data_IF_624636623961
#
_entry.id   IF_624636623961
#
_cell.length_a   1.000
_cell.length_b   1.000
_cell.length_c   1.000
_cell.angle_alpha   90.00
_cell.angle_beta   90.00
_cell.angle_gamma   90.00
#
_symmetry.space_group_name_H-M   'P 1'
#
loop_
_entity.id
_entity.type
_entity.pdbx_description
1 polymer ?
#
# COMPACT_ATOMS: atom_id res chain seq x y z
N UNK A 1 17.30 9.77 6.55
CA UNK A 1 17.01 10.82 7.32
C UNK A 1 18.64 11.76 7.58
N UNK A 2 18.63 12.71 7.22
CA UNK A 2 19.49 14.18 7.09
C UNK A 2 19.46 15.23 8.44
N UNK A 3 20.39 15.52 8.67
CA UNK A 3 20.62 16.67 9.76
C UNK A 3 21.51 17.43 9.05
N UNK A 4 21.07 18.93 9.16
CA UNK A 4 21.87 19.88 8.94
C UNK A 4 21.79 21.11 9.63
N UNK A 5 22.65 21.63 9.93
CA UNK A 5 23.04 23.22 10.45
C UNK A 5 23.11 23.85 9.22
N UNK A 6 22.17 25.14 9.24
CA UNK A 6 22.50 26.02 8.22
C UNK A 6 23.00 27.37 9.16
N UNK A 7 23.12 28.82 8.69
CA UNK A 7 23.26 30.12 8.93
C UNK A 7 23.40 29.77 10.51
N UNK A 8 24.71 30.11 11.12
CA UNK A 8 24.65 30.92 12.42
C UNK A 8 24.36 32.51 12.70
N UNK A 9 23.20 32.60 13.22
CA UNK A 9 23.34 34.57 12.94
C UNK A 9 23.85 35.18 14.83
N UNK A 10 23.38 36.25 14.57
CA UNK A 10 23.87 37.00 15.91
C UNK A 10 23.53 36.19 17.23
N UNK A 11 22.18 35.80 17.00
CA UNK A 11 21.41 35.28 18.72
C UNK A 11 21.08 33.73 18.50
N UNK A 12 21.17 33.02 16.91
CA UNK A 12 20.30 31.97 16.74
C UNK A 12 21.07 30.88 15.19
N UNK A 13 21.03 29.76 15.77
CA UNK A 13 21.53 29.06 14.49
C UNK A 13 20.64 28.46 14.14
N UNK A 14 20.22 27.96 12.64
CA UNK A 14 19.09 27.33 12.27
C UNK A 14 19.59 26.18 12.15
N UNK A 15 18.91 24.60 12.11
CA UNK A 15 19.03 23.27 12.28
C UNK A 15 17.82 22.94 11.61
N UNK A 16 18.10 21.83 10.59
CA UNK A 16 17.07 21.09 9.65
C UNK A 16 17.37 19.79 10.16
N UNK A 17 15.89 18.90 10.53
CA UNK A 17 16.18 17.47 10.40
C UNK A 17 15.44 16.99 9.67
N UNK A 18 15.58 15.76 8.86
CA UNK A 18 14.61 15.33 7.99
C UNK A 18 14.14 13.80 8.83
N UNK A 19 13.00 13.25 9.14
CA UNK A 19 12.49 12.29 9.87
C UNK A 19 11.64 11.40 8.97
N UNK A 20 12.71 9.96 8.42
CA UNK A 20 11.72 9.28 8.31
C UNK A 20 11.79 7.63 8.99
N UNK A 21 11.18 7.22 8.60
CA UNK A 21 10.34 5.35 9.03
C UNK A 21 11.45 5.04 8.85
N UNK A 22 11.29 4.02 10.07
CA UNK A 22 12.67 3.15 10.13
C UNK A 22 12.64 1.75 8.85
N UNK A 23 11.24 1.59 8.16
CA UNK A 23 10.98 1.11 6.75
C UNK A 23 11.66 1.58 5.44
N UNK A 24 11.87 2.96 6.02
CA UNK A 24 12.80 3.89 4.76
C UNK A 24 14.38 3.52 4.91
N UNK A 25 15.00 2.76 6.14
CA UNK A 25 16.85 1.97 5.71
C UNK A 25 16.53 0.93 4.93
N UNK A 26 15.60 -0.08 4.57
CA UNK A 26 16.21 -1.09 4.04
C UNK A 26 15.83 -0.17 2.30
N UNK A 27 15.70 0.90 1.94
CA UNK A 27 15.89 1.07 0.70
C UNK A 27 17.35 1.34 0.58
N UNK A 28 18.34 1.45 1.45
CA UNK A 28 19.82 1.58 1.71
C UNK A 28 20.78 0.16 1.36
N UNK A 29 20.02 -1.12 1.41
CA UNK A 29 20.74 -2.10 1.63
C UNK A 29 20.07 -2.59 0.18
N UNK A 30 20.98 -3.26 -1.12
CA UNK A 30 20.41 -3.77 -1.81
C UNK A 30 21.39 -5.46 -1.97
N UNK A 31 20.18 -6.25 -2.12
CA UNK A 31 20.62 -7.57 -2.25
C UNK A 31 20.31 -8.68 -3.58
N UNK A 32 20.87 -9.61 -3.63
CA UNK A 32 20.53 -10.78 -4.09
C UNK A 32 20.17 -12.09 -3.49
N UNK A 33 19.06 -12.38 -3.02
CA UNK A 33 18.41 -13.66 -2.54
C UNK A 33 17.63 -14.37 -3.26
N UNK A 34 17.90 -15.89 -2.55
CA UNK A 34 16.01 -16.40 -3.08
C UNK A 34 15.54 -16.99 -1.86
N UNK A 35 14.08 -17.03 -1.75
CA UNK A 35 13.18 -17.34 -0.80
C UNK A 35 12.51 -18.58 -0.95
N UNK A 36 12.19 -19.97 -0.22
CA UNK A 36 11.48 -21.56 -0.99
C UNK A 36 10.64 -21.47 -0.17
N UNK A 37 9.65 -21.94 -0.24
CA UNK A 37 8.29 -22.51 0.11
C UNK A 37 8.24 -21.47 1.19
N UNK A 38 8.06 -20.11 1.09
CA UNK A 38 7.91 -19.42 2.58
C UNK A 38 6.68 -18.17 1.87
N UNK A 39 5.77 -18.33 2.51
CA UNK A 39 4.48 -16.60 2.70
C UNK A 39 4.73 -15.77 2.72
N UNK A 40 4.32 -14.61 1.61
CA UNK A 40 4.81 -13.18 1.83
C UNK A 40 5.22 -12.71 3.31
N UNK A 41 4.49 -13.19 4.24
CA UNK A 41 4.34 -12.18 5.43
C UNK A 41 5.75 -12.97 6.15
N UNK A 42 6.31 -14.38 6.08
CA UNK A 42 7.50 -14.92 6.28
C UNK A 42 9.15 -14.12 5.96
N UNK A 43 8.21 -13.71 4.34
CA UNK A 43 9.30 -13.34 3.70
C UNK A 43 9.88 -12.15 4.08
N UNK A 44 8.65 -11.22 4.25
CA UNK A 44 8.92 -9.90 4.66
C UNK A 44 9.22 -9.78 6.21
N UNK A 45 8.54 -10.35 7.06
CA UNK A 45 9.08 -10.43 8.34
C UNK A 45 10.80 -10.69 8.64
N UNK A 46 10.94 -11.72 7.86
CA UNK A 46 12.54 -11.81 7.82
C UNK A 46 13.71 -10.73 7.63
N UNK A 47 13.17 -9.88 6.57
CA UNK A 47 13.46 -8.75 5.83
C UNK A 47 13.50 -7.19 7.24
N UNK A 48 12.55 -7.37 8.17
CA UNK A 48 12.35 -6.32 8.69
C UNK A 48 13.17 -6.50 9.69
N UNK A 49 13.20 -7.79 10.45
CA UNK A 49 13.81 -8.35 11.77
C UNK A 49 15.62 -8.43 11.87
N UNK A 50 16.09 -8.71 10.00
CA UNK A 50 17.24 -8.76 9.48
C UNK A 50 17.86 -6.86 10.05
N UNK A 51 16.71 -6.19 9.69
CA UNK A 51 16.86 -4.40 9.56
C UNK A 51 16.75 -3.89 10.72
N UNK A 52 15.91 -4.95 12.04
CA UNK A 52 16.46 -4.23 13.33
C UNK A 52 14.55 -3.38 13.18
N UNK A 53 14.04 -3.93 12.06
CA UNK A 53 12.56 -3.21 12.44
C UNK A 53 11.77 -4.58 13.31
N UNK A 54 11.61 -4.59 15.09
CA UNK A 54 10.60 -5.57 15.78
C UNK A 54 9.61 -5.64 15.81
N UNK A 55 9.09 -3.82 15.78
CA UNK A 55 7.50 -3.67 15.76
C UNK A 55 6.88 -3.81 14.60
N UNK A 56 6.31 -4.46 14.25
CA UNK A 56 4.92 -5.22 13.03
C UNK A 56 4.30 -5.78 12.89
N UNK A 57 3.30 -5.97 12.37
CA UNK A 57 1.86 -6.30 12.63
C UNK A 57 1.37 -6.82 11.29
N UNK A 58 0.93 -8.27 11.40
CA UNK A 58 0.11 -8.34 9.77
C UNK A 58 -1.39 -8.62 10.23
N UNK A 59 -1.92 -7.94 9.63
CA UNK A 59 -3.93 -7.20 10.20
C UNK A 59 -4.31 -8.27 8.46
N UNK A 60 -4.29 -9.81 8.28
CA UNK A 60 -4.55 -10.07 7.28
C UNK A 60 -5.79 -10.98 7.16
N UNK A 61 -6.78 -10.67 6.47
CA UNK A 61 -8.28 -11.67 6.05
C UNK A 61 -8.36 -12.53 5.11
N UNK A 62 -7.42 -12.46 4.44
CA UNK A 62 -7.53 -13.65 3.45
C UNK A 62 -6.17 -14.48 3.55
N UNK A 63 -6.03 -15.53 2.56
CA UNK A 63 -4.78 -16.57 2.72
C UNK A 63 -3.99 -16.05 1.60
N UNK A 64 -2.97 -16.08 1.95
CA UNK A 64 -1.58 -16.14 0.89
C UNK A 64 -0.80 -16.86 0.94
N UNK A 65 -1.06 -17.23 -0.11
CA UNK A 65 -0.06 -18.64 -0.63
C UNK A 65 1.53 -18.75 -0.62
N UNK A 66 1.99 -19.81 0.01
CA UNK A 66 3.35 -19.58 -0.05
C UNK A 66 4.33 -19.77 -1.40
N UNK A 67 4.78 -19.12 -1.77
CA UNK A 67 5.86 -19.26 -2.73
C UNK A 67 7.01 -20.03 -2.85
N UNK A 68 6.51 -21.10 -4.03
CA UNK A 68 7.43 -22.22 -4.03
C UNK A 68 8.86 -21.33 -4.34
N UNK A 69 9.49 -20.52 -5.40
CA UNK A 69 10.40 -20.07 -5.68
C UNK A 69 10.08 -18.41 -5.57
N UNK A 70 10.89 -17.75 -5.09
CA UNK A 70 10.88 -16.13 -4.41
C UNK A 70 12.28 -15.56 -4.93
N UNK A 71 12.51 -14.64 -5.54
CA UNK A 71 14.08 -14.24 -5.34
C UNK A 71 13.67 -12.77 -5.67
N UNK A 72 14.61 -11.85 -4.81
CA UNK A 72 15.28 -10.80 -4.61
C UNK A 72 16.41 -10.40 -5.60
N UNK A 73 16.51 -10.07 -6.76
CA UNK A 73 17.21 -9.87 -7.76
C UNK A 73 18.01 -8.42 -8.08
N UNK A 74 18.79 -8.17 -7.56
CA UNK A 74 19.55 -6.54 -7.78
C UNK A 74 18.14 -5.32 -7.65
N UNK A 75 17.60 -5.78 -6.38
CA UNK A 75 17.20 -4.82 -6.17
C UNK A 75 16.79 -4.12 -4.56
N UNK A 76 16.58 -3.09 -4.21
CA UNK A 76 16.70 -2.92 -2.43
C UNK A 76 15.71 -3.44 -1.47
N UNK A 77 15.89 -3.90 -0.43
CA UNK A 77 15.05 -5.01 0.63
C UNK A 77 13.53 -4.14 0.47
N UNK A 78 14.01 -2.38 0.81
CA UNK A 78 12.65 -1.98 0.29
C UNK A 78 11.84 -2.05 -1.19
N UNK A 79 12.60 -2.00 -2.14
CA UNK A 79 11.91 -2.50 -3.00
C UNK A 79 11.45 -3.35 -3.33
N UNK A 80 11.77 -4.40 -2.68
CA UNK A 80 11.50 -5.83 -2.95
C UNK A 80 10.38 -6.12 -1.84
N UNK A 81 10.33 -5.85 -0.65
CA UNK A 81 9.05 -5.81 0.39
C UNK A 81 8.08 -5.31 -0.57
N UNK A 82 8.15 -3.83 -1.08
CA UNK A 82 7.05 -3.46 -1.46
C UNK A 82 6.31 -3.66 -2.76
N UNK A 83 7.17 -4.52 -3.56
CA UNK A 83 7.03 -4.82 -5.18
C UNK A 83 6.34 -6.33 -4.46
N UNK A 84 6.64 -7.21 -3.55
CA UNK A 84 6.03 -8.40 -2.91
C UNK A 84 4.96 -8.07 -2.21
N UNK A 85 4.69 -7.09 -1.42
CA UNK A 85 3.49 -6.55 -0.82
C UNK A 85 2.31 -6.14 -2.25
N UNK A 86 2.37 -5.45 -3.29
CA UNK A 86 1.78 -4.95 -4.05
C UNK A 86 1.61 -6.33 -5.13
N UNK A 87 2.24 -7.27 -5.41
CA UNK A 87 1.34 -8.50 -5.98
C UNK A 87 0.42 -9.71 -5.16
N UNK A 88 0.95 -9.62 -3.99
CA UNK A 88 0.15 -9.89 -3.04
C UNK A 88 -1.47 -8.92 -2.38
N UNK A 89 -1.44 -7.93 -3.11
CA UNK A 89 -2.84 -6.92 -2.74
C UNK A 89 -2.36 -6.41 -1.26
N UNK A 90 -1.43 -6.60 -0.91
CA UNK A 90 -1.12 -5.67 0.60
C UNK A 90 -0.51 -4.26 0.48
N UNK A 91 -1.21 -3.72 1.16
CA UNK A 91 -1.08 -2.17 1.56
C UNK A 91 -0.03 -1.84 3.30
N UNK A 92 0.45 -0.90 3.66
CA UNK A 92 1.11 -0.91 4.54
C UNK A 92 0.83 0.37 5.62
N UNK A 93 0.82 0.85 6.40
CA UNK A 93 0.89 1.98 7.33
C UNK A 93 1.69 2.02 8.50
N UNK A 94 1.62 3.37 8.94
CA UNK A 94 2.53 3.27 10.07
C UNK A 94 1.86 4.17 11.39
N UNK A 95 1.72 3.18 12.55
CA UNK A 95 0.86 3.82 14.08
C UNK A 95 1.92 4.10 14.89
N UNK A 96 1.98 5.64 15.08
CA UNK A 96 2.72 5.97 15.82
C UNK A 96 2.16 6.45 17.48
N UNK A 97 2.56 5.91 18.33
CA UNK A 97 2.38 6.42 19.89
C UNK A 97 3.47 7.10 20.36
N UNK A 98 3.45 7.37 21.78
CA UNK A 98 4.33 7.93 22.28
C UNK A 98 5.68 6.62 22.85
N UNK A 99 6.60 6.86 22.05
CA UNK A 99 7.85 6.70 22.23
C UNK A 99 7.44 5.37 21.06
N UNK A 100 6.75 4.68 20.70
CA UNK A 100 6.80 3.73 19.84
C UNK A 100 5.93 3.84 18.45
N UNK A 101 6.88 2.92 17.54
CA UNK A 101 5.95 3.05 16.23
C UNK A 101 6.35 1.88 15.74
N UNK A 102 5.02 1.35 14.86
CA UNK A 102 4.63 -0.43 14.84
C UNK A 102 4.58 0.30 13.06
N UNK A 103 4.92 -0.54 12.66
CA UNK A 103 4.49 -1.01 11.14
C UNK A 103 3.61 -2.13 10.79
N UNK A 104 2.34 -1.83 10.03
CA UNK A 104 1.22 -2.65 10.08
C UNK A 104 1.16 -3.29 8.47
N UNK A 105 1.10 -4.36 8.51
CA UNK A 105 0.88 -4.53 6.65
C UNK A 105 -0.69 -4.95 6.47
N UNK A 106 -1.51 -4.80 5.64
CA UNK A 106 -2.98 -5.48 5.92
C UNK A 106 -3.08 -5.44 4.30
N UNK A 107 -4.01 -6.24 4.06
CA UNK A 107 -5.06 -6.31 2.56
C UNK A 107 -6.37 -6.17 2.72
N UNK A 108 -7.08 -5.60 3.71
CA UNK A 108 -8.57 -5.21 3.74
C UNK A 108 -8.59 -4.00 4.65
N UNK A 109 -9.52 -2.81 4.14
CA UNK A 109 -9.78 -1.46 4.76
C UNK A 109 -9.94 -1.80 6.11
N UNK A 110 -10.64 -3.15 7.25
CA UNK A 110 -11.20 -3.09 8.32
C UNK A 110 -10.27 -3.29 9.00
N UNK A 111 -8.96 -3.15 8.90
CA UNK A 111 -7.69 -3.21 9.20
C UNK A 111 -7.65 -1.79 9.89
N UNK A 112 -7.71 -0.76 9.24
CA UNK A 112 -7.83 0.65 9.29
C UNK A 112 -8.51 0.80 10.73
N UNK A 113 -7.63 1.70 11.72
CA UNK A 113 -8.12 2.62 12.92
C UNK A 113 -9.71 3.55 12.18
N UNK A 114 -10.59 3.50 13.51
CA UNK A 114 -12.02 4.70 12.97
C UNK A 114 -11.14 5.68 13.40
N UNK A 115 -10.53 6.76 12.09
CA UNK A 115 -10.64 8.25 12.63
C UNK A 115 -11.72 9.16 13.24
N UNK A 116 -11.28 9.93 13.21
CA UNK A 116 -12.04 11.27 14.08
C UNK A 116 -13.42 11.69 13.23
N UNK A 117 -14.59 11.82 13.92
CA UNK A 117 -15.55 12.33 13.42
C UNK A 117 -15.73 13.88 13.02
N UNK A 118 -15.18 14.66 12.02
CA UNK A 118 -15.23 15.54 11.62
C UNK A 118 -16.58 16.50 11.00
N UNK A 119 -16.79 17.82 10.79
CA UNK A 119 -17.95 18.57 10.64
C UNK A 119 -17.40 19.04 9.37
N UNK A 120 -18.03 19.48 8.59
CA UNK A 120 -18.14 20.44 7.74
C UNK A 120 -18.40 22.06 7.81
N UNK A 121 -17.05 22.73 7.59
CA UNK A 121 -17.42 24.69 8.19
C UNK A 121 -17.06 25.11 6.82
N UNK A 122 -17.64 25.92 5.71
CA UNK A 122 -17.65 26.98 4.71
C UNK A 122 -16.72 28.11 5.63
N UNK A 123 -15.92 28.62 6.81
CA UNK A 123 -15.16 29.48 7.17
C UNK A 123 -16.22 30.73 7.61
N UNK A 124 -17.64 30.81 8.08
CA UNK A 124 -18.11 31.61 8.62
C UNK A 124 -18.34 32.00 10.13
N UNK A 125 -18.16 30.69 10.03
CA UNK A 125 -18.67 30.72 12.08
C UNK A 125 -16.90 30.36 12.55
N UNK A 126 -16.51 31.41 13.71
CA UNK A 126 -15.09 31.45 14.04
C UNK A 126 -14.68 29.91 14.50
N UNK A 127 -13.19 29.85 14.60
CA UNK A 127 -12.48 28.93 15.21
C UNK A 127 -13.13 28.19 16.34
N UNK A 128 -14.05 28.78 16.76
CA UNK A 128 -14.16 28.03 18.17
C UNK A 128 -14.84 26.84 18.10
N UNK A 129 -14.66 25.92 17.46
CA UNK A 129 -15.97 24.82 17.32
C UNK A 129 -15.08 23.57 17.15
N UNK A 130 -13.72 23.78 17.07
CA UNK A 130 -13.04 22.59 17.32
C UNK A 130 -12.25 22.38 16.06
N UNK A 131 -11.82 20.76 15.69
CA UNK A 131 -11.96 20.40 14.37
C UNK A 131 -12.50 20.29 13.31
N UNK A 132 -12.34 20.81 11.93
CA UNK A 132 -13.45 20.60 11.13
C UNK A 132 -12.75 20.43 9.68
N UNK A 133 -13.25 20.58 8.77
CA UNK A 133 -12.89 20.22 7.14
C UNK A 133 -13.67 21.54 6.42
N UNK A 134 -12.33 22.19 5.81
CA UNK A 134 -13.30 23.81 5.55
C UNK A 134 -13.61 23.24 3.91
N UNK A 135 -12.61 22.57 3.26
CA UNK A 135 -12.53 22.25 1.61
C UNK A 135 -12.74 21.16 1.60
N UNK A 136 -13.32 20.62 0.74
CA UNK A 136 -13.79 18.83 0.03
C UNK A 136 -13.97 19.06 -1.29
N UNK A 137 -13.41 18.27 -1.89
CA UNK A 137 -13.52 17.92 -3.55
C UNK A 137 -13.51 16.51 -3.43
N UNK A 138 -14.53 16.33 -4.41
CA UNK A 138 -14.99 14.81 -5.39
C UNK A 138 -14.48 14.90 -6.44
N UNK A 139 -13.94 13.94 -6.95
CA UNK A 139 -13.54 13.19 -8.28
C UNK A 139 -13.74 11.98 -8.85
N UNK A 140 -14.06 11.74 -9.78
CA UNK A 140 -14.17 10.39 -10.59
C UNK A 140 -13.49 10.41 -12.02
N UNK A 141 -12.98 9.12 -12.27
CA UNK A 141 -12.40 9.61 -13.41
C UNK A 141 -12.41 7.59 -14.30
N UNK A 142 -12.41 7.54 -15.52
CA UNK A 142 -12.52 6.57 -16.24
C UNK A 142 -11.24 5.85 -15.64
N UNK A 143 -11.29 4.48 -15.72
CA UNK A 143 -10.34 3.37 -15.29
C UNK A 143 -10.47 2.31 -15.96
N UNK A 144 -9.71 1.55 -16.30
CA UNK A 144 -10.11 -0.22 -16.59
C UNK A 144 -11.02 -0.31 -15.92
N UNK A 145 -11.80 -1.39 -16.65
CA UNK A 145 -13.01 -1.98 -16.50
C UNK A 145 -13.39 -3.04 -16.51
N UNK A 146 -11.89 -3.68 -16.72
CA UNK A 146 -12.24 -5.62 -16.30
C UNK A 146 -10.33 -5.39 -16.37
N UNK A 147 -10.25 -6.39 -15.81
CA UNK A 147 -8.84 -7.22 -15.82
C UNK A 147 -8.87 -8.40 -16.06
N UNK A 148 -8.01 -8.93 -17.16
CA UNK A 148 -8.20 -10.44 -17.44
C UNK A 148 -6.54 -10.62 -17.18
N UNK A 149 -5.86 -11.75 -16.50
CA UNK A 149 -4.54 -12.28 -16.14
C UNK A 149 -4.91 -13.85 -16.73
N UNK A 150 -3.53 -14.56 -17.42
CA UNK A 150 -3.34 -15.47 -17.74
C UNK A 150 -2.04 -16.01 -17.59
N UNK A 151 -1.95 -17.11 -17.49
CA UNK A 151 -0.96 -18.18 -16.95
C UNK A 151 -0.39 -19.51 -17.51
N UNK A 152 0.39 -20.38 -17.39
CA UNK A 152 1.00 -21.82 -18.15
C UNK A 152 1.66 -22.33 -17.27
N UNK A 153 0.78 -23.10 -16.60
CA UNK A 153 1.65 -24.52 -16.19
C UNK A 153 2.04 -25.84 -16.66
N UNK A 154 3.59 -25.71 -16.89
CA UNK A 154 3.96 -27.18 -17.83
C UNK A 154 3.42 -28.53 -16.91
N UNK A 155 2.48 -28.57 -15.92
CA UNK A 155 2.26 -29.65 -15.40
C UNK A 155 0.73 -30.19 -16.12
N UNK A 156 0.12 -28.60 -16.41
CA UNK A 156 -1.37 -29.01 -16.72
C UNK A 156 -1.37 -28.43 -17.94
N UNK A 157 -0.60 -28.60 -18.90
CA UNK A 157 -0.89 -27.41 -20.15
C UNK A 157 -1.80 -27.81 -21.48
N UNK A 158 -2.53 -28.24 -20.94
CA UNK A 158 -4.04 -28.02 -21.70
C UNK A 158 -5.13 -27.02 -21.05
N UNK A 159 -4.45 -26.49 -19.88
CA UNK A 159 -5.18 -26.19 -18.79
C UNK A 159 -4.96 -24.05 -18.74
N UNK A 160 -5.70 -23.57 -19.58
CA UNK A 160 -5.64 -22.27 -20.08
C UNK A 160 -5.04 -21.21 -19.14
N UNK A 161 -6.03 -21.57 -17.76
CA UNK A 161 -5.43 -20.81 -16.36
C UNK A 161 -5.47 -18.71 -16.55
N UNK A 162 -7.13 -18.77 -17.40
CA UNK A 162 -7.65 -17.53 -17.54
C UNK A 162 -8.28 -16.99 -16.02
N UNK A 163 -8.19 -15.70 -15.58
CA UNK A 163 -8.82 -15.64 -14.78
C UNK A 163 -9.64 -14.10 -14.80
N UNK A 164 -10.41 -13.34 -14.63
CA UNK A 164 -11.51 -12.19 -15.38
C UNK A 164 -12.03 -12.00 -14.03
N UNK A 165 -11.64 -10.16 -14.14
CA UNK A 165 -12.20 -9.75 -12.82
C UNK A 165 -13.03 -8.45 -13.07
N UNK A 166 -14.58 -8.18 -13.45
CA UNK A 166 -14.82 -6.80 -13.80
C UNK A 166 -14.54 -5.94 -12.69
N UNK A 167 -14.99 -4.49 -12.88
CA UNK A 167 -14.82 -3.31 -11.81
C UNK A 167 -16.35 -3.32 -11.39
N UNK A 168 -16.35 -2.44 -10.19
CA UNK A 168 -18.03 -2.22 -9.90
C UNK A 168 -18.37 -0.43 -10.42
N UNK A 169 -18.65 0.10 -10.09
CA UNK A 169 -19.13 1.61 -10.06
C UNK A 169 -18.67 1.98 -11.68
N UNK A 170 -19.54 1.21 -12.55
CA UNK A 170 -19.22 1.39 -14.12
C UNK A 170 -19.71 2.70 -14.95
N UNK A 171 -20.79 3.03 -14.18
CA UNK A 171 -22.12 4.10 -15.02
C UNK A 171 -21.55 5.39 -15.71
N UNK A 172 -20.38 5.73 -15.23
CA UNK A 172 -19.78 6.96 -15.92
C UNK A 172 -18.92 6.60 -17.19
N UNK A 173 -18.56 5.08 -17.21
CA UNK A 173 -17.55 5.04 -18.20
C UNK A 173 -18.19 3.49 -19.68
N UNK A 174 -17.23 3.35 -20.31
CA UNK A 174 -17.73 1.76 -20.98
C UNK A 174 -17.01 1.08 -20.43
N UNK A 175 -17.89 -0.34 -20.00
CA UNK A 175 -17.29 -1.95 -19.87
C UNK A 175 -16.36 -2.29 -20.70
N UNK A 176 -15.71 -1.76 -21.81
CA UNK A 176 -15.10 -2.45 -22.85
C UNK A 176 -13.32 -1.89 -22.26
N UNK A 177 -13.18 -1.51 -21.77
CA UNK A 177 -11.61 -0.92 -21.23
C UNK A 177 -10.99 -1.81 -20.01
N UNK A 178 -10.72 -3.32 -21.21
CA UNK A 178 -10.23 -4.32 -20.68
C UNK A 178 -8.29 -4.02 -21.03
N UNK A 179 -8.27 -4.78 -19.63
CA UNK A 179 -6.53 -4.36 -19.23
C UNK A 179 -6.61 -6.48 -19.31
N UNK A 180 -5.41 -6.63 -20.22
CA UNK A 180 -5.24 -7.78 -20.24
C UNK A 180 -3.44 -7.84 -20.10
N UNK A 181 -3.00 -8.95 -19.21
CA UNK A 181 -1.28 -9.02 -18.94
C UNK A 181 -1.28 -11.01 -19.17
N UNK A 182 0.07 -11.12 -19.29
CA UNK A 182 0.51 -12.32 -19.28
C UNK A 182 2.42 -12.15 -19.33
N UNK A 183 2.85 -13.33 -18.23
CA UNK A 183 2.46 -14.07 -17.27
C UNK A 183 1.68 -13.16 -16.08
N UNK A 184 0.17 -13.89 -15.36
CA UNK A 184 0.00 -13.22 -14.01
C UNK A 184 0.32 -13.62 -13.05
N UNK A 185 1.64 -15.00 -13.01
CA UNK A 185 2.48 -14.96 -11.88
C UNK A 185 2.14 -15.89 -11.06
N UNK A 186 1.27 -16.98 -11.33
CA UNK A 186 0.33 -17.88 -10.66
C UNK A 186 0.22 -19.14 -11.28
N UNK A 187 0.25 -20.34 -10.39
CA UNK A 187 -0.07 -21.43 -10.70
C UNK A 187 -1.54 -22.31 -10.49
N UNK A 188 -2.19 -21.66 -9.64
CA UNK A 188 -3.47 -22.31 -9.33
C UNK A 188 -4.56 -21.64 -9.17
N UNK A 189 -6.00 -21.67 -9.21
CA UNK A 189 -6.82 -20.66 -9.65
C UNK A 189 -7.00 -20.07 -8.19
N UNK A 190 -7.12 -20.73 -6.81
CA UNK A 190 -7.14 -19.51 -5.64
C UNK A 190 -5.94 -18.25 -6.19
N UNK A 191 -4.92 -18.42 -6.09
CA UNK A 191 -4.24 -16.94 -6.39
C UNK A 191 -4.10 -16.40 -7.59
N UNK A 192 -4.92 -17.15 -8.91
CA UNK A 192 -4.73 -16.03 -10.02
C UNK A 192 -6.33 -15.26 -10.25
N UNK A 193 -7.28 -15.91 -9.16
CA UNK A 193 -8.13 -15.21 -8.74
C UNK A 193 -8.39 -13.73 -7.67
N UNK A 194 -7.22 -14.44 -7.07
CA UNK A 194 -6.37 -12.93 -6.00
C UNK A 194 -5.95 -12.00 -6.63
N UNK A 195 -4.92 -12.51 -7.09
CA UNK A 195 -3.81 -11.33 -8.41
C UNK A 195 -5.02 -10.36 -9.31
N UNK A 196 -5.71 -11.31 -10.20
CA UNK A 196 -6.52 -10.15 -10.88
C UNK A 196 -7.02 -9.65 -10.04
N UNK A 197 -8.38 -9.61 -9.26
CA UNK A 197 -8.91 -9.14 -8.25
C UNK A 197 -7.80 -7.55 -7.64
N UNK A 198 -6.70 -7.46 -7.32
CA UNK A 198 -5.57 -6.75 -6.69
C UNK A 198 -4.91 -5.77 -7.85
N UNK A 199 -4.79 -6.46 -8.92
CA UNK A 199 -4.52 -5.66 -9.71
C UNK A 199 -5.68 -5.06 -10.84
N UNK A 200 -7.29 -4.89 -10.55
CA UNK A 200 -8.06 -4.12 -10.72
C UNK A 200 -8.37 -3.17 -9.81
N UNK A 201 -7.95 -3.26 -8.28
CA UNK A 201 -8.32 -2.53 -7.22
C UNK A 201 -7.00 -1.72 -7.58
N UNK A 202 -5.69 -2.10 -7.86
CA UNK A 202 -4.65 -0.71 -7.98
C UNK A 202 -5.20 0.06 -9.19
N UNK A 203 -5.66 -0.71 -10.55
CA UNK A 203 -5.73 -0.02 -11.24
C UNK A 203 -7.12 1.01 -11.42
N UNK A 204 -7.73 0.90 -10.47
CA UNK A 204 -8.91 1.63 -10.24
C UNK A 204 -9.25 2.00 -8.90
N UNK A 205 -7.58 2.13 -8.21
CA UNK A 205 -7.70 3.40 -6.46
C UNK A 205 -7.43 4.46 -7.32
N UNK A 206 -7.40 4.84 -8.05
CA UNK A 206 -8.03 6.61 -8.66
C UNK A 206 -9.33 6.80 -9.17
N UNK A 207 -10.14 5.92 -9.09
CA UNK A 207 -11.56 6.15 -10.10
C UNK A 207 -12.85 6.85 -9.53
N UNK A 208 -12.45 6.72 -7.92
CA UNK A 208 -13.40 7.50 -7.12
C UNK A 208 -12.54 7.94 -6.34
N UNK A 209 -12.07 9.40 -5.75
CA UNK A 209 -11.22 10.17 -4.81
C UNK A 209 -12.02 11.34 -4.23
N UNK A 210 -11.66 11.44 -2.91
CA UNK A 210 -12.05 12.56 -1.87
C UNK A 210 -10.89 13.35 -2.13
N UNK A 211 -10.88 14.76 -1.98
CA UNK A 211 -9.24 15.32 -1.58
C UNK A 211 -10.29 16.63 -0.29
N UNK A 212 -9.69 16.72 0.70
CA UNK A 212 -10.06 17.75 1.81
C UNK A 212 -9.43 18.31 2.38
N UNK A 213 -9.22 19.77 3.18
CA UNK A 213 -8.39 20.78 3.79
C UNK A 213 -9.25 21.22 4.95
N UNK A 214 -8.32 20.61 6.12
CA UNK A 214 -8.75 20.40 7.40
C UNK A 214 -8.14 21.39 8.42
N UNK A 215 -8.39 21.55 9.46
CA UNK A 215 -7.47 21.97 10.77
C UNK A 215 -7.41 20.58 11.54
N UNK A 216 -7.38 19.61 11.43
CA UNK A 216 -7.44 18.43 12.03
C UNK A 216 -6.18 18.09 12.51
N UNK A 217 -5.26 18.07 13.65
CA UNK A 217 -4.17 17.85 13.32
C UNK A 217 -4.05 16.11 13.49
N UNK A 218 -5.28 15.44 14.01
CA UNK A 218 -4.90 14.21 14.15
C UNK A 218 -5.41 13.28 13.07
N UNK A 219 -5.77 14.11 11.76
CA UNK A 219 -5.57 12.85 10.28
C UNK A 219 -4.69 12.49 9.78
N UNK A 220 -4.24 11.63 9.59
CA UNK A 220 -3.24 10.60 9.05
C UNK A 220 -3.79 9.68 8.18
N UNK A 221 -2.74 9.12 7.40
CA UNK A 221 -2.71 7.84 6.85
C UNK A 221 -3.03 7.01 7.60
N UNK A 222 -3.67 5.79 6.84
CA UNK A 222 -3.49 4.78 7.97
C UNK A 222 -5.11 4.81 8.53
N UNK A 223 -5.89 5.64 8.74
CA UNK A 223 -7.16 5.73 9.21
C UNK A 223 -7.92 5.83 8.32
N UNK A 224 -9.86 5.37 8.83
CA UNK A 224 -10.69 5.32 8.11
C UNK A 224 -12.00 6.35 8.63
#
# INVERSE_FOLDING_TARGET
SAFAQGDTGFRRTRYQAEVRPALWRLGLRTNARIFQAQKPEEIIGTLLEESGITDYAFALRHEHAAWEYCVQYRESDLAFITRLAAEEGLYFFHEFEEGKHRLVFADDAGALGKGPELFFNLATQGLSEGAYVRRFRYAEAVRTAEVELKDYSFKTPAYGLSHTKPGSDLSHQRETYQHYDYPGRFKQDPSGKAFTGYRLDALRAGAMTGAGESNAAMLMPGSS
#
